data_IF_187189313380
#
_entry.id   IF_187189313380
#
_cell.length_a   1.000
_cell.length_b   1.000
_cell.length_c   1.000
_cell.angle_alpha   90.00
_cell.angle_beta   90.00
_cell.angle_gamma   90.00
#
_symmetry.space_group_name_H-M   'P 1'
#
loop_
_entity.id
_entity.type
_entity.pdbx_description
1 polymer ?
#
# COMPACT_ATOMS: atom_id res chain seq x y z
N UNK A 1 20.41 10.61 20.17
CA UNK A 1 19.55 9.50 21.10
C UNK A 1 18.04 10.37 20.98
N UNK A 2 17.00 10.34 19.89
CA UNK A 2 15.68 10.74 20.41
C UNK A 2 14.67 10.61 19.63
N UNK A 3 14.91 9.27 18.63
CA UNK A 3 13.67 8.68 17.47
C UNK A 3 12.58 8.05 18.20
N UNK A 4 12.86 7.60 19.11
CA UNK A 4 12.09 6.22 19.65
C UNK A 4 10.68 6.92 20.44
N UNK A 5 10.27 8.27 20.72
CA UNK A 5 9.01 8.33 20.84
C UNK A 5 7.81 8.57 19.76
N UNK A 6 7.65 8.82 18.40
CA UNK A 6 6.71 8.63 17.53
C UNK A 6 6.61 7.03 16.99
N UNK A 7 7.25 5.72 17.36
CA UNK A 7 7.27 4.47 17.19
C UNK A 7 6.11 4.03 17.42
N UNK A 8 5.07 3.38 16.82
CA UNK A 8 3.78 2.52 17.45
C UNK A 8 3.68 1.12 16.54
N UNK A 9 3.04 0.12 17.14
CA UNK A 9 2.63 -0.82 16.10
C UNK A 9 2.00 -0.18 14.83
N UNK A 10 1.73 -0.92 14.28
CA UNK A 10 0.70 -0.66 12.84
C UNK A 10 -0.43 -1.18 13.58
N UNK A 11 -2.07 -0.05 12.75
CA UNK A 11 -3.45 -0.35 13.70
C UNK A 11 -4.14 -0.57 12.46
N UNK A 12 -4.82 -1.87 12.67
CA UNK A 12 -5.90 -2.26 11.59
C UNK A 12 -7.16 -1.20 10.69
N UNK A 13 -7.08 -0.07 11.91
CA UNK A 13 -7.80 0.86 11.28
C UNK A 13 -7.03 2.38 10.46
N UNK A 14 -5.76 2.12 10.53
CA UNK A 14 -5.13 3.38 10.05
C UNK A 14 -5.64 3.01 8.07
N UNK A 15 -5.18 3.71 7.45
CA UNK A 15 -4.95 3.37 5.77
C UNK A 15 -4.13 2.74 5.18
N UNK A 16 -2.60 2.14 6.09
CA UNK A 16 -2.23 1.16 5.68
C UNK A 16 -1.53 0.17 6.86
N UNK A 17 -2.00 -0.33 6.68
CA UNK A 17 -1.91 -1.78 8.15
C UNK A 17 -1.15 -2.98 7.55
N UNK A 18 0.22 -3.01 8.86
CA UNK A 18 1.46 -4.55 8.34
C UNK A 18 1.12 -5.04 9.86
N UNK A 19 0.54 -6.20 10.01
CA UNK A 19 0.64 -7.37 10.91
C UNK A 19 1.99 -7.13 12.23
N UNK A 20 2.95 -7.27 11.44
CA UNK A 20 4.54 -7.06 11.48
C UNK A 20 5.15 -5.87 11.41
N UNK A 21 4.21 -4.86 11.32
CA UNK A 21 4.38 -3.73 10.55
C UNK A 21 4.97 -2.59 12.05
N UNK A 22 5.92 -1.40 11.99
CA UNK A 22 5.92 -0.48 12.97
C UNK A 22 5.80 0.89 12.53
N UNK A 23 4.72 1.62 12.75
CA UNK A 23 4.53 2.73 11.94
C UNK A 23 5.09 3.88 12.95
N UNK A 24 5.77 5.01 12.16
CA UNK A 24 6.06 6.12 12.67
C UNK A 24 5.24 7.31 12.31
N UNK A 25 5.23 8.07 13.26
CA UNK A 25 4.28 9.08 12.77
C UNK A 25 5.05 10.59 12.53
N UNK A 26 4.65 10.78 11.55
CA UNK A 26 5.53 11.83 10.50
C UNK A 26 5.30 13.17 10.85
N UNK A 27 6.37 14.43 11.16
CA UNK A 27 5.35 15.95 11.66
C UNK A 27 4.57 16.94 11.00
N UNK A 28 4.40 16.76 9.50
CA UNK A 28 3.55 16.93 8.59
C UNK A 28 1.70 16.03 8.65
N UNK A 29 1.96 15.27 9.80
CA UNK A 29 0.47 14.74 10.14
C UNK A 29 0.35 13.19 9.20
N UNK A 30 1.29 12.88 8.49
CA UNK A 30 1.12 11.21 7.68
C UNK A 30 1.73 10.43 8.79
N UNK A 31 2.42 9.04 8.15
CA UNK A 31 3.32 8.27 8.95
C UNK A 31 3.29 7.02 7.77
N UNK A 32 4.58 6.55 8.37
CA UNK A 32 5.05 5.60 7.59
C UNK A 32 4.99 4.37 8.28
N UNK A 33 4.81 2.89 7.58
CA UNK A 33 4.77 1.48 8.08
C UNK A 33 6.21 0.65 7.96
N UNK A 34 6.47 0.06 8.53
CA UNK A 34 7.90 -0.04 8.06
C UNK A 34 7.87 -1.76 8.18
N UNK A 35 8.63 -2.54 7.92
CA UNK A 35 9.18 -3.85 8.40
C UNK A 35 10.25 -4.19 8.24
N UNK A 36 10.77 -5.65 9.26
CA UNK A 36 12.06 -5.66 8.31
C UNK A 36 12.13 -6.11 7.22
N UNK A 37 11.53 -7.09 6.56
CA UNK A 37 11.86 -7.44 5.21
C UNK A 37 11.79 -6.42 4.15
N UNK A 38 11.99 -4.87 4.35
CA UNK A 38 12.03 -4.33 3.72
C UNK A 38 10.80 -3.55 2.93
N UNK A 39 9.78 -3.96 3.37
CA UNK A 39 8.55 -3.02 2.63
C UNK A 39 8.46 -1.81 3.79
N UNK A 40 7.77 -1.13 3.23
CA UNK A 40 8.02 0.46 3.52
C UNK A 40 6.86 0.97 2.56
N UNK A 41 5.52 1.50 3.44
CA UNK A 41 4.53 2.26 2.79
C UNK A 41 4.46 3.53 3.58
N UNK A 42 4.53 4.50 2.94
CA UNK A 42 4.08 5.97 3.40
C UNK A 42 2.58 6.59 3.03
N UNK A 43 1.93 7.28 3.97
CA UNK A 43 0.60 7.64 4.07
C UNK A 43 0.64 9.39 4.36
N UNK A 44 0.27 9.94 3.62
CA UNK A 44 0.41 11.14 3.30
C UNK A 44 -1.55 11.84 4.04
N UNK A 45 -1.54 13.21 4.96
CA UNK A 45 -2.23 13.55 4.91
C UNK A 45 -3.57 13.91 3.81
N UNK A 46 -3.04 14.07 2.48
CA UNK A 46 -4.03 14.29 1.62
C UNK A 46 -4.40 13.15 1.47
N UNK A 47 -4.40 11.75 1.82
CA UNK A 47 -4.74 10.31 1.57
C UNK A 47 -4.00 9.68 0.31
N UNK A 48 -2.43 10.64 -0.03
CA UNK A 48 -1.81 9.70 -0.45
C UNK A 48 -0.94 8.34 -0.11
N UNK A 49 -0.41 7.74 -0.77
CA UNK A 49 -0.08 6.49 -0.77
C UNK A 49 0.84 5.71 -1.42
N UNK A 50 2.18 5.84 -1.14
CA UNK A 50 3.95 5.47 -1.98
C UNK A 50 4.59 4.37 -0.96
N UNK A 51 4.58 3.65 -1.72
CA UNK A 51 5.30 2.18 -1.14
C UNK A 51 6.24 2.00 -1.85
N UNK A 52 6.80 1.24 -0.97
CA UNK A 52 8.27 0.37 -1.45
C UNK A 52 8.01 -1.07 -1.04
N UNK A 53 7.69 -2.04 -1.83
CA UNK A 53 7.17 -3.45 -1.28
C UNK A 53 8.60 -4.35 -2.51
N UNK A 54 9.36 -4.49 -2.01
CA UNK A 54 10.59 -5.61 -3.09
C UNK A 54 9.89 -6.49 -3.70
N UNK A 55 9.11 -7.47 -2.91
CA UNK A 55 8.34 -8.17 -3.73
C UNK A 55 6.81 -8.51 -3.79
N UNK A 56 5.92 -7.87 -4.98
CA UNK A 56 4.32 -8.24 -4.61
C UNK A 56 4.38 -9.73 -5.24
N UNK A 57 3.86 -10.82 -4.21
CA UNK A 57 3.90 -11.90 -4.84
C UNK A 57 2.23 -12.01 -5.11
N UNK A 58 1.22 -11.48 -4.64
CA UNK A 58 -0.21 -11.72 -4.55
C UNK A 58 -0.79 -10.31 -4.52
N UNK A 59 -1.82 -9.87 -5.04
CA UNK A 59 -2.65 -8.65 -4.72
C UNK A 59 -4.09 -8.90 -4.44
N UNK A 60 -4.80 -8.91 -3.50
CA UNK A 60 -6.26 -9.37 -3.35
C UNK A 60 -7.15 -8.56 -3.18
N UNK A 61 -7.93 -8.36 -3.91
CA UNK A 61 -9.19 -7.31 -3.85
C UNK A 61 -10.04 -7.60 -2.81
N UNK A 62 -10.43 -7.60 -1.44
CA UNK A 62 -11.11 -7.81 -0.40
C UNK A 62 -12.81 -7.99 -0.87
N UNK A 63 -13.30 -7.11 -1.71
CA UNK A 63 -14.26 -6.90 -2.55
C UNK A 63 -14.54 -6.72 -3.63
N UNK A 64 -14.71 -7.62 -4.81
CA UNK A 64 -14.08 -7.06 -6.41
C UNK A 64 -15.72 -6.56 -7.07
N UNK A 65 -16.73 -6.23 -6.09
CA UNK A 65 -17.95 -5.58 -6.59
C UNK A 65 -17.39 -4.06 -6.40
N UNK A 66 -16.58 -3.52 -5.87
CA UNK A 66 -15.63 -2.13 -5.44
C UNK A 66 -14.97 -2.12 -6.24
N UNK A 67 -14.36 -2.72 -7.70
CA UNK A 67 -13.67 -2.21 -8.75
C UNK A 67 -14.67 -1.72 -9.92
N UNK A 68 -14.04 -0.73 -9.85
CA UNK A 68 -15.16 0.08 -10.68
C UNK A 68 -14.42 0.43 -12.39
N UNK A 69 -12.91 0.19 -12.41
CA UNK A 69 -12.35 -0.43 -13.20
C UNK A 69 -10.61 -0.59 -13.08
N UNK A 70 -10.66 -1.63 -13.73
CA UNK A 70 -9.20 -2.41 -13.50
C UNK A 70 -8.05 -1.98 -14.92
N UNK A 71 -7.20 -1.48 -15.26
CA UNK A 71 -6.26 -1.16 -16.15
C UNK A 71 -5.06 -1.84 -16.06
N UNK A 72 -4.71 -2.43 -16.94
CA UNK A 72 -3.41 -3.56 -17.32
C UNK A 72 -2.16 -2.52 -18.43
N UNK A 73 -0.86 -2.25 -18.00
CA UNK A 73 -0.27 -2.01 -19.23
C UNK A 73 1.14 -3.06 -18.68
N UNK A 74 1.65 -3.11 -20.25
CA UNK A 74 2.58 -3.89 -20.06
C UNK A 74 3.69 -3.54 -21.07
N UNK A 75 5.22 -3.37 -19.87
CA UNK A 75 5.94 -2.49 -21.20
C UNK A 75 7.13 -3.53 -20.68
N UNK A 76 8.08 -4.37 -21.93
CA UNK A 76 9.12 -4.87 -21.17
C UNK A 76 8.80 -6.28 -20.68
N UNK A 77 9.44 -6.41 -19.52
CA UNK A 77 9.55 -7.59 -18.58
C UNK A 77 8.43 -6.79 -17.44
N UNK A 78 7.91 -5.90 -17.68
CA UNK A 78 7.29 -5.11 -16.16
C UNK A 78 5.23 -5.09 -16.71
N UNK A 79 4.92 -5.59 -15.84
CA UNK A 79 3.47 -5.10 -15.45
C UNK A 79 2.90 -4.13 -14.56
N UNK A 80 2.11 -3.46 -15.08
CA UNK A 80 1.58 -2.46 -14.46
C UNK A 80 0.14 -2.39 -14.17
N UNK A 81 -0.68 -2.49 -13.13
CA UNK A 81 -1.79 -2.66 -12.43
C UNK A 81 -2.51 -1.07 -12.11
N UNK A 82 -3.27 -0.53 -12.61
CA UNK A 82 -4.03 0.61 -11.99
C UNK A 82 -5.79 0.02 -11.05
N UNK A 83 -6.02 -0.07 -10.44
CA UNK A 83 -6.91 -0.39 -9.77
C UNK A 83 -7.94 1.00 -9.20
N UNK A 84 -9.23 1.14 -9.65
CA UNK A 84 -10.49 2.08 -9.25
C UNK A 84 -11.17 1.62 -8.58
N UNK A 85 -12.09 2.35 -7.66
CA UNK A 85 -12.58 1.66 -6.31
C UNK A 85 -13.78 2.87 -6.64
N UNK A 86 -14.95 2.34 -6.49
CA UNK A 86 -16.31 3.19 -6.01
C UNK A 86 -16.32 3.92 -4.43
N UNK A 87 -16.31 5.38 -5.04
CA UNK A 87 -16.08 6.59 -3.94
C UNK A 87 -14.50 6.84 -4.41
N UNK A 88 -13.97 6.41 -5.36
CA UNK A 88 -12.99 7.39 -6.11
C UNK A 88 -11.35 7.18 -5.29
N UNK A 89 -11.12 6.07 -4.51
CA UNK A 89 -10.23 5.43 -4.23
C UNK A 89 -9.06 4.86 -5.69
N UNK A 90 -8.30 5.18 -5.44
CA UNK A 90 -7.07 4.49 -7.01
C UNK A 90 -5.81 3.48 -5.81
N UNK A 91 -5.63 2.71 -6.72
CA UNK A 91 -4.24 1.89 -6.31
C UNK A 91 -3.28 1.67 -7.21
N UNK A 92 -2.16 1.85 -7.92
CA UNK A 92 -1.10 1.97 -8.93
C UNK A 92 -0.59 0.82 -8.55
N UNK A 93 0.13 0.13 -8.56
CA UNK A 93 1.38 -1.25 -8.28
C UNK A 93 1.81 -1.46 -9.84
N UNK A 94 3.23 -1.89 -9.77
CA UNK A 94 3.95 -2.39 -10.47
C UNK A 94 4.85 -3.34 -10.39
N UNK A 95 5.16 -4.73 -11.09
CA UNK A 95 6.29 -5.87 -10.63
C UNK A 95 6.91 -6.45 -12.33
N UNK A 96 7.73 -7.12 -12.08
CA UNK A 96 8.27 -7.75 -13.22
C UNK A 96 7.77 -9.21 -13.05
N UNK A 97 7.95 -9.92 -13.92
CA UNK A 97 7.60 -11.44 -14.76
C UNK A 97 7.79 -12.38 -13.16
N UNK A 98 8.78 -12.02 -12.53
CA UNK A 98 9.34 -12.94 -11.57
C UNK A 98 8.81 -12.06 -9.95
N UNK A 99 7.65 -11.09 -10.24
CA UNK A 99 7.37 -10.78 -8.87
C UNK A 99 8.13 -9.92 -8.22
N UNK A 100 8.63 -9.18 -8.39
CA UNK A 100 9.51 -7.88 -8.15
C UNK A 100 8.66 -6.66 -8.36
N UNK A 101 8.65 -6.01 -7.25
CA UNK A 101 8.39 -4.88 -6.96
C UNK A 101 8.85 -3.39 -7.49
N UNK A 102 8.35 -2.57 -8.19
CA UNK A 102 9.18 -1.73 -8.68
C UNK A 102 8.32 -0.43 -8.23
N UNK A 103 6.96 0.18 -8.19
CA UNK A 103 6.32 0.71 -7.70
C UNK A 103 4.79 0.47 -7.27
N UNK A 104 4.65 0.82 -6.09
CA UNK A 104 3.16 1.02 -5.24
C UNK A 104 3.14 2.27 -4.65
N UNK A 105 1.80 2.76 -5.29
CA UNK A 105 1.07 3.92 -4.67
C UNK A 105 -0.84 4.06 -4.70
N UNK A 106 -0.86 5.20 -4.20
CA UNK A 106 -2.73 4.85 -4.14
C UNK A 106 -3.03 6.39 -3.23
N UNK A 107 -4.07 6.70 -3.67
CA UNK A 107 -5.08 7.67 -2.95
C UNK A 107 -6.42 7.17 -2.90
N UNK A 108 -6.43 7.73 -1.58
CA UNK A 108 -7.71 7.25 -0.51
C UNK A 108 -7.97 5.83 -0.40
N UNK A 109 -6.95 4.89 -0.04
CA UNK A 109 -7.20 3.43 -0.39
C UNK A 109 -7.12 2.73 1.17
N UNK A 110 -7.90 1.51 1.78
CA UNK A 110 -7.16 1.18 2.57
C UNK A 110 -6.56 -0.63 2.11
N UNK A 111 -5.54 -0.46 2.57
CA UNK A 111 -4.48 -1.28 2.23
C UNK A 111 -3.74 -1.94 3.78
N UNK A 112 -3.33 -3.13 3.67
CA UNK A 112 -3.49 -4.12 4.31
C UNK A 112 -2.07 -4.96 3.73
N UNK A 113 -0.66 -4.85 3.51
CA UNK A 113 0.39 -5.50 3.30
C UNK A 113 1.32 -6.52 4.37
N UNK A 114 1.61 -7.57 4.19
CA UNK A 114 2.40 -8.58 4.83
C UNK A 114 3.74 -8.43 4.61
N UNK A 115 4.74 -9.43 5.36
CA UNK A 115 5.79 -9.49 5.02
C UNK A 115 6.70 -10.59 3.94
N UNK A 116 5.89 -11.32 3.16
CA UNK A 116 5.94 -11.82 2.27
C UNK A 116 5.64 -11.02 0.85
N UNK A 117 4.87 -10.72 1.15
CA UNK A 117 4.67 -9.20 -0.08
C UNK A 117 3.30 -9.67 -0.81
N UNK A 118 2.30 -10.30 -0.01
CA UNK A 118 0.89 -10.30 -0.19
C UNK A 118 0.44 -8.94 -0.05
N UNK A 119 -0.58 -8.31 -0.31
CA UNK A 119 -1.46 -7.32 -0.29
C UNK A 119 -2.92 -7.54 -0.41
N UNK A 120 -3.40 -6.65 0.75
CA UNK A 120 -4.85 -6.91 0.53
C UNK A 120 -5.72 -5.62 0.42
N UNK A 121 -6.21 -4.85 -0.56
CA UNK A 121 -6.85 -4.15 -0.95
C UNK A 121 -7.83 -3.86 -0.56
N UNK A 122 -8.98 -3.00 0.56
CA UNK A 122 -10.07 -2.62 0.72
C UNK A 122 -11.01 -2.03 0.40
N UNK A 123 -10.46 -1.11 -0.83
CA UNK A 123 -11.34 -0.18 -2.13
C UNK A 123 -10.98 1.29 -0.84
N UNK A 124 -12.03 1.75 -1.25
CA UNK A 124 -12.02 3.65 -1.09
C UNK A 124 -12.00 3.90 0.86
N UNK A 125 -11.00 4.88 1.07
CA UNK A 125 -11.55 4.71 2.49
C UNK A 125 -12.58 5.62 2.81
N UNK A 126 -13.80 5.54 3.61
CA UNK A 126 -15.09 5.54 3.98
C UNK A 126 -14.43 6.99 4.63
N UNK A 127 -15.04 8.21 4.34
CA UNK A 127 -15.30 9.16 5.35
C UNK A 127 -15.31 9.36 6.58
#
# INVERSE_FOLDING_TARGET
MSEQRNASPSHPQDAVYMPDGVRIDNPDGGYTVTNPNGVSVDYQPDGSIEGQIPVIRALCVQDIAKVVRHDIARVFDTVSHTLHFEGGGVLSYMHASNGRGYEFSGHNVFVQADKDGCVIVHGTCME
#
